data_IF_361508217826
#
_entry.id   IF_361508217826
#
_cell.length_a   1.000
_cell.length_b   1.000
_cell.length_c   1.000
_cell.angle_alpha   90.00
_cell.angle_beta   90.00
_cell.angle_gamma   90.00
#
_symmetry.space_group_name_H-M   'P 1'
#
loop_
_entity.id
_entity.type
_entity.pdbx_description
1 polymer ?
#
# COMPACT_ATOMS: atom_id res chain seq x y z
N UNK A 1 -4.74 26.23 4.67
CA UNK A 1 -5.22 25.47 3.60
C UNK A 1 -6.43 24.31 4.25
N UNK A 2 -7.47 23.65 3.86
CA UNK A 2 -8.41 22.47 4.28
C UNK A 2 -6.99 21.16 3.77
N UNK A 3 -6.85 20.30 5.16
CA UNK A 3 -5.65 19.23 5.01
C UNK A 3 -6.85 17.85 4.67
N UNK A 4 -6.22 16.96 3.87
CA UNK A 4 -7.15 15.48 3.43
C UNK A 4 -6.99 14.82 4.18
N UNK A 5 -7.56 13.62 4.56
CA UNK A 5 -7.25 12.91 4.63
C UNK A 5 -6.86 11.47 2.87
N UNK A 6 -6.08 11.06 3.19
CA UNK A 6 -5.59 10.07 1.20
C UNK A 6 -5.10 8.74 1.92
N UNK A 7 -6.15 7.61 1.31
CA UNK A 7 -5.48 6.49 1.73
C UNK A 7 -5.10 6.03 0.11
N UNK A 8 -4.11 5.34 0.32
CA UNK A 8 -3.80 4.51 -0.60
C UNK A 8 -3.50 3.18 -0.55
N UNK A 9 -4.57 2.03 -0.97
CA UNK A 9 -4.48 0.61 -1.37
C UNK A 9 -3.14 0.71 -2.15
N UNK A 10 -2.13 -0.20 -1.68
CA UNK A 10 -1.12 -0.78 -2.37
C UNK A 10 -1.54 -2.18 -2.02
N UNK A 11 -0.70 -3.25 -3.28
CA UNK A 11 -1.04 -4.55 -2.95
C UNK A 11 0.46 -4.72 -2.16
N UNK A 12 2.07 -4.38 -2.97
CA UNK A 12 2.75 -4.89 -2.08
C UNK A 12 3.90 -3.59 -1.55
N UNK A 13 4.72 -3.64 -0.82
CA UNK A 13 5.58 -2.95 -0.04
C UNK A 13 6.43 -2.37 -1.71
N UNK A 14 6.34 -1.29 -1.92
CA UNK A 14 6.94 -0.53 -3.41
C UNK A 14 5.89 -0.21 -4.13
N UNK A 15 5.26 -0.40 -4.20
CA UNK A 15 3.72 0.47 -5.49
C UNK A 15 3.49 1.33 -4.99
N UNK A 16 3.86 2.51 -3.92
CA UNK A 16 4.23 3.77 -4.44
C UNK A 16 5.08 4.54 -4.75
N UNK A 17 6.33 3.74 -4.67
CA UNK A 17 7.38 3.95 -4.99
C UNK A 17 7.66 3.97 -6.51
N UNK A 18 6.72 3.32 -6.60
CA UNK A 18 6.62 2.68 -8.69
C UNK A 18 5.70 3.82 -9.17
N UNK A 19 4.39 3.64 -8.92
CA UNK A 19 3.44 4.18 -9.50
C UNK A 19 3.15 5.86 -9.20
N UNK A 20 3.20 5.99 -7.63
CA UNK A 20 2.91 7.50 -7.58
C UNK A 20 3.63 8.22 -5.98
N UNK A 21 4.69 7.95 -6.50
CA UNK A 21 6.19 8.83 -5.53
C UNK A 21 5.78 10.53 -5.59
N UNK A 22 5.48 10.89 -6.07
CA UNK A 22 5.26 12.52 -6.17
C UNK A 22 4.32 12.84 -5.43
N UNK A 23 3.16 11.94 -6.05
CA UNK A 23 1.70 12.51 -5.51
C UNK A 23 1.75 12.12 -3.96
N UNK A 24 2.15 11.08 -3.86
CA UNK A 24 2.86 10.76 -1.90
C UNK A 24 3.27 11.87 -1.62
N UNK A 25 4.17 12.33 -1.99
CA UNK A 25 5.40 13.05 -0.87
C UNK A 25 4.59 14.60 -1.35
N UNK A 26 3.93 14.95 -2.23
CA UNK A 26 3.19 16.17 -2.48
C UNK A 26 2.30 16.35 -1.18
N UNK A 27 1.38 15.17 -1.26
CA UNK A 27 0.62 15.28 -0.06
C UNK A 27 0.89 15.17 1.68
N UNK A 28 1.95 14.43 1.32
CA UNK A 28 2.94 14.34 2.94
C UNK A 28 3.13 16.26 3.08
N UNK A 29 3.85 16.69 1.89
CA UNK A 29 4.30 18.14 2.21
C UNK A 29 2.98 19.14 2.22
N UNK A 30 1.96 18.79 1.70
CA UNK A 30 0.94 20.29 1.66
C UNK A 30 0.34 19.75 3.34
N UNK A 31 0.82 18.60 4.59
CA UNK A 31 0.00 18.18 5.55
C UNK A 31 -1.23 17.74 5.97
N UNK A 32 -1.34 16.82 4.67
CA UNK A 32 -2.27 15.80 4.39
C UNK A 32 -2.18 14.83 5.40
N UNK A 33 -2.98 13.98 6.28
CA UNK A 33 -2.80 12.88 6.77
C UNK A 33 -3.07 11.61 5.90
N UNK A 34 -1.94 10.98 5.39
CA UNK A 34 -1.31 10.17 4.58
C UNK A 34 -1.29 8.61 5.11
N UNK A 35 -2.27 7.90 4.53
CA UNK A 35 -2.22 6.63 5.19
C UNK A 35 -2.27 5.34 3.81
N UNK A 36 -0.68 4.51 4.29
CA UNK A 36 -0.70 3.31 2.53
C UNK A 36 -1.40 2.16 3.61
N UNK A 37 -2.24 1.39 3.29
CA UNK A 37 -3.14 0.32 2.93
C UNK A 37 -2.18 -0.75 2.53
N UNK A 38 -1.50 -1.25 3.16
CA UNK A 38 -0.96 -3.08 2.58
C UNK A 38 -1.60 -3.93 2.62
N UNK A 39 -2.20 -4.92 1.40
CA UNK A 39 -2.54 -5.41 0.95
C UNK A 39 -2.37 -7.07 1.44
N UNK A 40 -1.39 -7.02 0.84
CA UNK A 40 -0.11 -8.18 1.55
C UNK A 40 0.76 -8.32 2.52
N UNK A 41 1.18 -9.32 2.13
CA UNK A 41 2.41 -9.43 3.42
C UNK A 41 3.98 -9.25 2.54
N UNK A 42 3.72 -9.40 1.43
CA UNK A 42 5.00 -8.83 0.31
C UNK A 42 6.14 -9.95 0.47
N UNK A 43 5.91 -11.35 0.82
CA UNK A 43 6.51 -12.51 0.67
C UNK A 43 7.20 -13.19 -0.14
N UNK A 44 6.94 -13.12 -1.64
CA UNK A 44 7.25 -14.01 -2.17
C UNK A 44 7.99 -13.25 -3.70
N UNK A 45 8.21 -11.77 -3.40
CA UNK A 45 8.65 -11.12 -4.47
C UNK A 45 9.92 -11.51 -4.68
N UNK A 46 10.82 -12.51 -4.96
CA UNK A 46 11.81 -12.96 -5.20
C UNK A 46 12.03 -14.43 -6.06
N UNK A 47 13.09 -14.67 -6.80
CA UNK A 47 13.13 -16.03 -7.36
C UNK A 47 14.24 -16.80 -6.53
N UNK A 48 14.69 -16.29 -5.09
CA UNK A 48 15.69 -16.81 -4.26
C UNK A 48 14.39 -17.78 -3.17
N UNK A 49 14.63 -19.01 -2.98
CA UNK A 49 13.10 -19.97 -2.32
C UNK A 49 13.81 -19.50 -1.17
N UNK A 50 14.83 -19.38 -0.96
CA UNK A 50 15.64 -19.17 0.63
C UNK A 50 15.15 -18.33 1.60
N UNK A 51 14.89 -17.01 0.48
CA UNK A 51 14.29 -15.77 1.04
C UNK A 51 12.64 -15.92 1.33
N UNK A 52 11.83 -16.21 0.67
CA UNK A 52 10.48 -16.73 0.88
C UNK A 52 9.54 -16.78 2.29
N UNK A 53 8.77 -16.25 2.44
CA UNK A 53 8.18 -16.16 3.39
C UNK A 53 8.58 -15.69 4.62
N UNK A 54 8.75 -15.91 5.60
CA UNK A 54 8.60 -14.76 6.90
C UNK A 54 10.06 -14.08 6.86
N UNK A 55 10.88 -14.44 6.26
CA UNK A 55 12.06 -14.10 5.90
C UNK A 55 12.50 -12.84 4.89
N UNK A 56 11.54 -12.49 3.63
CA UNK A 56 11.39 -11.47 2.81
C UNK A 56 9.94 -10.70 3.49
N UNK A 57 9.71 -11.10 4.05
CA UNK A 57 8.03 -10.31 4.73
C UNK A 57 9.06 -9.21 5.80
N UNK A 58 10.10 -9.65 6.88
CA UNK A 58 10.59 -8.92 7.90
C UNK A 58 11.90 -8.14 6.34
N UNK A 59 12.27 -8.53 5.68
CA UNK A 59 13.46 -7.38 5.22
C UNK A 59 12.26 -6.20 4.08
N UNK A 60 11.62 -7.13 3.61
CA UNK A 60 10.33 -5.59 3.23
C UNK A 60 9.75 -5.04 3.95
N UNK A 61 9.51 -5.33 4.81
CA UNK A 61 9.30 -4.33 6.38
C UNK A 61 10.11 -3.15 6.81
N UNK A 62 11.03 -3.85 6.84
CA UNK A 62 12.72 -2.96 7.21
C UNK A 62 12.51 -1.63 6.10
N UNK A 63 12.62 -2.25 4.43
CA UNK A 63 12.67 -1.48 3.40
C UNK A 63 11.66 -0.53 3.15
N UNK A 64 10.48 -0.81 3.62
CA UNK A 64 9.18 -0.10 3.97
C UNK A 64 9.27 1.28 4.98
N UNK A 65 9.83 0.93 6.46
CA UNK A 65 9.84 1.46 7.22
C UNK A 65 11.09 2.67 6.84
N UNK A 66 12.24 2.31 6.23
CA UNK A 66 13.29 3.25 5.75
C UNK A 66 12.88 4.06 4.85
N UNK A 67 12.07 3.35 3.72
CA UNK A 67 10.90 4.53 2.90
C UNK A 67 10.29 5.92 3.28
N UNK A 68 9.37 5.03 4.24
CA UNK A 68 8.75 5.85 5.30
C UNK A 68 9.56 7.27 5.98
N UNK A 69 10.79 6.60 6.39
CA UNK A 69 11.61 7.57 7.29
C UNK A 69 12.45 8.66 6.27
N UNK A 70 12.90 8.30 5.09
CA UNK A 70 13.08 9.06 4.01
C UNK A 70 11.85 10.25 3.17
N UNK A 71 10.73 9.79 3.49
CA UNK A 71 9.43 10.97 3.37
C UNK A 71 9.44 11.88 4.19
N UNK A 72 9.41 11.12 5.71
CA UNK A 72 9.34 11.70 6.69
C UNK A 72 10.38 13.55 6.94
N UNK A 73 11.78 12.59 6.85
CA UNK A 73 12.48 13.54 6.44
C UNK A 73 12.81 14.48 5.93
N UNK A 74 12.07 14.58 4.61
CA UNK A 74 11.96 15.56 3.54
C UNK A 74 10.85 16.57 4.01
N UNK A 75 9.44 15.68 4.41
CA UNK A 75 8.09 16.65 4.35
C UNK A 75 8.17 16.56 6.01
N UNK A 76 8.45 16.40 7.14
CA UNK A 76 8.39 16.33 8.31
C UNK A 76 6.98 15.96 8.26
N UNK A 77 6.35 15.32 7.83
CA UNK A 77 5.36 14.74 7.99
C UNK A 77 5.11 13.18 8.26
N UNK A 78 4.76 12.05 8.87
CA UNK A 78 4.65 10.68 8.52
C UNK A 78 3.72 9.92 8.15
N UNK A 79 3.52 8.86 7.23
CA UNK A 79 2.49 7.78 7.00
C UNK A 79 2.15 7.29 7.60
N UNK A 80 1.04 6.65 8.22
CA UNK A 80 0.57 5.54 8.80
C UNK A 80 0.38 4.17 7.52
N UNK A 81 0.74 3.30 8.21
CA UNK A 81 0.57 2.21 7.25
C UNK A 81 -0.28 0.95 8.25
N UNK A 82 -1.61 0.79 7.12
CA UNK A 82 -2.31 0.11 7.94
C UNK A 82 -2.37 -1.66 6.85
N UNK A 83 -1.82 -2.48 7.78
CA UNK A 83 -1.51 -4.01 6.77
C UNK A 83 -2.86 -4.80 7.20
N UNK A 84 -3.52 -4.97 5.76
CA UNK A 84 -4.33 -6.15 6.01
C UNK A 84 -3.84 -7.75 5.73
N UNK A 85 -2.85 -7.91 5.56
CA UNK A 85 -1.79 -8.86 5.59
C UNK A 85 -2.44 -10.45 4.41
N UNK A 86 -2.90 -10.30 3.43
CA UNK A 86 -3.16 -10.96 2.82
C UNK A 86 -1.39 -12.30 2.24
N UNK A 87 -1.72 -13.18 1.53
CA UNK A 87 -0.57 -13.20 0.79
C UNK A 87 -0.31 -13.30 -0.01
N UNK A 88 0.95 -12.62 -0.22
CA UNK A 88 1.46 -11.65 -1.77
C UNK A 88 0.82 -12.91 -2.82
N UNK A 89 0.72 -12.75 -3.91
CA UNK A 89 0.58 -13.11 -5.76
C UNK A 89 -1.32 -14.15 -5.41
N UNK A 90 -1.84 -14.06 -3.77
CA UNK A 90 -2.88 -14.88 -3.46
C UNK A 90 -4.27 -14.02 -2.81
N UNK A 91 -3.93 -12.99 -2.87
CA UNK A 91 -5.56 -11.29 -2.60
C UNK A 91 -6.34 -12.03 -3.07
N UNK A 92 -7.12 -12.15 -2.18
CA UNK A 92 -9.04 -12.91 -2.73
C UNK A 92 -9.89 -11.94 -2.85
N UNK A 93 -10.38 -12.09 -3.94
CA UNK A 93 -11.47 -11.63 -4.52
C UNK A 93 -12.81 -11.80 -3.94
N UNK A 94 -13.21 -11.97 -2.71
CA UNK A 94 -14.33 -12.37 -1.89
C UNK A 94 -14.80 -11.60 -0.79
N UNK A 95 -16.22 -11.92 -0.03
CA UNK A 95 -17.12 -11.10 0.82
C UNK A 95 -15.68 -11.00 1.98
N UNK A 96 -14.90 -11.39 2.55
CA UNK A 96 -14.47 -11.47 3.70
C UNK A 96 -13.14 -10.37 3.35
N UNK A 97 -12.79 -10.20 2.14
CA UNK A 97 -11.39 -9.20 1.82
C UNK A 97 -11.77 -7.96 1.31
N UNK A 98 -13.46 -7.65 0.70
CA UNK A 98 -14.19 -6.67 0.62
C UNK A 98 -14.71 -6.12 1.81
N UNK A 99 -15.07 -6.92 2.38
CA UNK A 99 -16.01 -6.69 4.35
C UNK A 99 -14.65 -5.74 5.02
N UNK A 100 -13.00 -5.88 4.92
CA UNK A 100 -11.98 -5.36 5.61
C UNK A 100 -11.79 -4.61 4.75
N UNK A 101 -11.80 -4.30 3.41
CA UNK A 101 -11.67 -2.70 2.92
C UNK A 101 -12.75 -2.26 2.76
N UNK A 102 -13.91 -2.13 3.25
CA UNK A 102 -14.86 -1.23 3.42
C UNK A 102 -15.24 -0.98 4.60
N UNK A 103 -14.43 -1.82 5.86
CA UNK A 103 -14.36 -1.54 7.14
C UNK A 103 -13.24 -0.49 7.80
N UNK A 104 -12.48 -0.36 6.65
CA UNK A 104 -11.10 0.46 6.63
C UNK A 104 -11.47 1.45 6.27
N UNK A 105 -12.59 1.89 5.11
CA UNK A 105 -12.73 3.20 4.14
C UNK A 105 -13.96 3.76 5.46
N UNK A 106 -14.88 3.22 6.09
CA UNK A 106 -15.76 3.56 6.87
C UNK A 106 -15.26 4.17 8.57
N UNK A 107 -13.85 2.95 8.92
CA UNK A 107 -13.15 4.08 10.10
C UNK A 107 -12.41 5.10 9.63
N UNK A 108 -11.85 4.87 8.65
CA UNK A 108 -10.64 6.26 7.93
C UNK A 108 -11.21 7.14 7.70
N UNK A 109 -12.52 7.24 7.19
CA UNK A 109 -13.05 8.06 5.95
C UNK A 109 -12.38 9.13 5.64
N UNK A 110 -11.60 8.25 4.15
CA UNK A 110 -10.96 9.30 3.52
C UNK A 110 -11.68 10.10 2.67
N UNK A 111 -11.15 11.33 2.43
CA UNK A 111 -11.50 12.86 1.60
C UNK A 111 -10.93 12.02 0.06
N UNK A 112 -10.03 11.39 -0.16
CA UNK A 112 -9.48 10.37 -1.03
C UNK A 112 -9.10 9.50 -1.09
N UNK A 113 -9.23 8.49 -2.62
CA UNK A 113 -8.96 7.37 -2.35
C UNK A 113 -7.75 6.95 -3.35
N UNK A 114 -6.67 6.59 -3.45
CA UNK A 114 -5.87 5.96 -4.90
C UNK A 114 -5.90 4.15 -4.55
N UNK A 115 -6.12 3.59 -5.53
CA UNK A 115 -5.76 2.09 -6.18
C UNK A 115 -5.20 2.01 -7.64
N UNK A 116 -4.47 0.58 -7.33
CA UNK A 116 -4.71 0.15 -9.07
C UNK A 116 -5.53 0.30 -9.86
N UNK A 117 -5.24 0.76 -10.89
CA UNK A 117 -6.32 0.96 -12.19
C UNK A 117 -6.49 -0.48 -12.65
N UNK A 118 -7.70 -1.25 -12.09
CA UNK A 118 -7.62 -3.16 -12.59
C UNK A 118 -7.72 -3.09 -13.99
N UNK A 119 -7.29 -2.26 -14.40
CA UNK A 119 -8.00 -2.76 -16.51
C UNK A 119 -6.43 -2.16 -16.63
N UNK A 120 -5.45 -1.92 -16.29
CA UNK A 120 -4.93 -1.78 -17.05
C UNK A 120 -3.96 -2.67 -17.81
N UNK A 121 -4.24 -2.39 -19.01
CA UNK A 121 -3.21 -3.84 -19.74
C UNK A 121 -2.02 -4.09 -19.77
N UNK A 122 -1.18 -3.73 -19.20
CA UNK A 122 -0.05 -4.00 -19.14
C UNK A 122 0.47 -4.50 -17.70
N UNK A 123 -0.36 -4.45 -16.90
CA UNK A 123 -0.10 -5.16 -15.34
C UNK A 123 -1.50 -6.45 -15.28
N UNK A 124 -0.94 -7.51 -15.26
CA UNK A 124 -1.25 -9.41 -15.31
C UNK A 124 -1.04 -9.34 -13.88
N UNK A 125 -0.88 -9.06 -12.92
CA UNK A 125 -0.76 -9.00 -11.24
C UNK A 125 -1.87 -9.65 -10.65
N UNK A 126 -2.38 -10.63 -10.44
CA UNK A 126 -3.79 -10.72 -9.28
C UNK A 126 -3.96 -10.38 -8.59
N UNK A 127 -2.49 -9.77 -7.75
CA UNK A 127 -3.28 -8.76 -6.58
C UNK A 127 -3.04 -7.12 -6.83
N UNK A 128 -2.64 -6.70 -8.06
CA UNK A 128 -2.79 -5.63 -8.29
C UNK A 128 -4.39 -5.40 -8.94
N UNK A 129 -4.63 -6.12 -9.92
CA UNK A 129 -5.91 -6.55 -10.26
C UNK A 129 -7.27 -6.69 -9.15
N UNK A 130 -6.78 -7.27 -7.90
CA UNK A 130 -8.01 -7.48 -6.95
C UNK A 130 -7.80 -6.44 -5.90
N UNK A 131 -6.97 -5.47 -6.17
CA UNK A 131 -6.67 -4.47 -5.23
C UNK A 131 -7.70 -2.96 -5.70
N UNK A 132 -7.42 -2.86 -7.45
CA UNK A 132 -8.17 -2.47 -7.84
C UNK A 132 -9.68 -2.81 -8.04
N UNK A 133 -10.05 -4.29 -7.66
CA UNK A 133 -11.36 -4.32 -7.48
C UNK A 133 -12.21 -4.02 -6.70
#
# INVERSE_FOLDING_TARGET
MKRFKILFFTPHIDDIEFGVPFTFLESLRLGNEVVEVLMTNCEFGTHRIEFKGARLKRIRTRELENANNVYAKYTKNHVRVLKVGYIDGYLPINKSALNKVVDIIRTEKPDILFAPDPWYALDYHPDHINTGR
#
